data_IF_394832753548
#
_entry.id   IF_394832753548
#
_cell.length_a   1.000
_cell.length_b   1.000
_cell.length_c   1.000
_cell.angle_alpha   90.00
_cell.angle_beta   90.00
_cell.angle_gamma   90.00
#
_symmetry.space_group_name_H-M   'P 1'
#
loop_
_entity.id
_entity.type
_entity.pdbx_description
1 polymer ?
#
# COMPACT_ATOMS: atom_id res chain seq x y z
N UNK A 1 -23.45 -11.69 -53.63
CA UNK A 1 -22.75 -10.78 -52.77
C UNK A 1 -23.49 -10.43 -51.28
N UNK A 2 -23.02 -10.86 -50.34
CA UNK A 2 -23.26 -11.26 -49.15
C UNK A 2 -23.38 -9.07 -48.67
N UNK A 3 -23.97 -8.46 -48.12
CA UNK A 3 -23.82 -6.80 -47.72
C UNK A 3 -23.62 -8.07 -46.43
N UNK A 4 -22.60 -7.60 -45.96
CA UNK A 4 -21.86 -7.63 -44.24
C UNK A 4 -22.19 -6.04 -43.98
N UNK A 5 -22.75 -5.95 -43.58
CA UNK A 5 -23.67 -4.55 -42.74
C UNK A 5 -22.50 -4.05 -41.70
N UNK A 6 -22.19 -3.05 -41.88
CA UNK A 6 -20.96 -2.38 -40.60
C UNK A 6 -21.53 -2.54 -38.92
N UNK A 7 -21.15 -3.01 -38.46
CA UNK A 7 -21.81 -3.00 -37.02
C UNK A 7 -21.40 -1.83 -36.49
N UNK A 8 -22.63 -0.81 -36.43
CA UNK A 8 -22.92 -0.01 -35.84
C UNK A 8 -22.93 0.15 -34.39
N UNK A 9 -22.18 0.61 -33.18
CA UNK A 9 -22.28 0.28 -32.47
C UNK A 9 -23.21 0.91 -31.58
N UNK A 10 -24.41 0.64 -30.99
CA UNK A 10 -25.00 1.38 -30.10
C UNK A 10 -25.24 2.85 -29.52
N UNK A 11 -25.27 3.98 -29.73
CA UNK A 11 -24.91 5.12 -28.62
C UNK A 11 -25.43 4.86 -27.02
N UNK A 12 -25.96 3.95 -26.65
CA UNK A 12 -26.57 3.50 -25.48
C UNK A 12 -26.04 3.11 -24.75
N UNK A 13 -24.52 2.23 -25.43
CA UNK A 13 -23.63 1.26 -24.87
C UNK A 13 -22.76 2.72 -24.19
N UNK A 14 -22.56 4.25 -24.52
CA UNK A 14 -21.83 4.54 -24.26
C UNK A 14 -22.21 5.25 -23.14
N UNK A 15 -23.36 5.38 -23.23
CA UNK A 15 -24.33 5.51 -21.44
C UNK A 15 -24.30 4.61 -20.56
N UNK A 16 -24.33 3.06 -20.65
CA UNK A 16 -24.06 2.22 -19.78
C UNK A 16 -22.68 2.42 -19.46
N UNK A 17 -21.56 2.13 -20.33
CA UNK A 17 -20.32 2.43 -19.99
C UNK A 17 -20.08 3.69 -18.85
N UNK A 18 -20.37 4.80 -19.17
CA UNK A 18 -20.31 5.98 -18.47
C UNK A 18 -21.01 5.64 -16.96
N UNK A 19 -21.97 5.23 -16.96
CA UNK A 19 -22.97 4.49 -15.71
C UNK A 19 -22.31 3.26 -14.60
N UNK A 20 -21.29 2.50 -15.69
CA UNK A 20 -21.07 1.47 -14.73
C UNK A 20 -19.47 1.72 -14.81
N UNK A 21 -18.81 2.95 -15.20
CA UNK A 21 -17.55 3.30 -14.25
C UNK A 21 -17.81 4.27 -13.35
N UNK A 22 -18.88 5.26 -13.52
CA UNK A 22 -19.52 6.16 -12.35
C UNK A 22 -19.86 5.34 -11.14
N UNK A 23 -20.27 4.20 -11.64
CA UNK A 23 -20.95 2.76 -10.47
C UNK A 23 -19.61 2.60 -9.87
N UNK A 24 -18.32 1.86 -10.28
CA UNK A 24 -17.39 1.58 -10.20
C UNK A 24 -16.72 2.59 -9.54
N UNK A 25 -15.92 3.56 -9.91
CA UNK A 25 -15.95 5.03 -9.48
C UNK A 25 -16.39 5.37 -8.03
N UNK A 26 -17.93 5.25 -8.06
CA UNK A 26 -17.87 5.74 -6.61
C UNK A 26 -18.54 4.28 -5.60
N UNK A 27 -18.03 2.77 -5.88
CA UNK A 27 -17.99 1.43 -5.09
C UNK A 27 -16.50 1.74 -4.54
N UNK A 28 -15.86 2.38 -5.57
CA UNK A 28 -13.89 2.64 -5.13
C UNK A 28 -13.68 3.96 -4.31
N UNK A 29 -14.70 5.38 -4.29
CA UNK A 29 -14.84 6.31 -3.54
C UNK A 29 -15.29 5.99 -2.24
N UNK A 30 -16.51 4.86 -2.17
CA UNK A 30 -17.17 5.61 -0.86
C UNK A 30 -17.75 3.56 0.21
N UNK A 31 -17.02 2.74 -0.76
CA UNK A 31 -16.99 1.30 -0.44
C UNK A 31 -16.01 0.17 -0.57
N UNK A 32 -15.26 0.45 -1.14
CA UNK A 32 -13.92 0.11 -1.22
C UNK A 32 -13.31 0.46 0.07
N UNK A 33 -12.91 -0.04 1.12
CA UNK A 33 -12.29 0.09 2.44
C UNK A 33 -11.21 0.21 1.90
N UNK A 34 -10.12 1.18 2.71
CA UNK A 34 -8.83 1.30 2.30
C UNK A 34 -8.19 0.08 3.07
N UNK A 35 -8.05 -0.92 2.73
CA UNK A 35 -7.99 -2.37 3.23
C UNK A 35 -6.20 -2.31 3.10
N UNK A 36 -5.77 -3.01 4.16
CA UNK A 36 -4.07 -2.73 4.14
C UNK A 36 -3.71 -3.89 3.27
N UNK A 37 -4.18 -4.77 2.86
CA UNK A 37 -3.78 -5.72 1.92
C UNK A 37 -3.58 -4.95 0.63
N UNK A 38 -4.46 -3.88 0.13
CA UNK A 38 -4.41 -3.00 -0.94
C UNK A 38 -2.96 -1.98 -1.02
N UNK A 39 -2.86 -1.52 0.45
CA UNK A 39 -1.63 -0.59 0.50
C UNK A 39 -0.71 -1.45 -0.11
N UNK A 40 -0.31 -2.37 0.46
CA UNK A 40 0.89 -3.14 0.18
C UNK A 40 0.88 -3.91 -1.27
N UNK A 41 -0.14 -4.54 -1.69
CA UNK A 41 -0.09 -4.38 -3.11
C UNK A 41 0.26 -3.22 -4.02
N UNK A 42 0.00 -2.57 -4.13
CA UNK A 42 -0.43 -0.78 -4.63
C UNK A 42 1.35 -0.72 -4.41
N UNK A 43 2.23 -0.55 -3.12
CA UNK A 43 3.46 -0.43 -2.87
C UNK A 43 4.25 -1.13 -4.01
N UNK A 44 3.67 -2.62 -3.53
CA UNK A 44 4.95 -3.56 -4.61
C UNK A 44 4.72 -3.33 -6.12
N UNK A 45 3.44 -3.29 -6.77
CA UNK A 45 3.50 -2.87 -7.74
C UNK A 45 3.87 -1.82 -8.46
N UNK A 46 4.00 -0.88 -7.36
CA UNK A 46 4.41 0.58 -8.33
C UNK A 46 5.83 0.70 -8.08
N UNK A 47 6.62 0.17 -7.08
CA UNK A 47 8.25 -0.34 -6.92
C UNK A 47 8.67 -1.71 -8.16
N UNK A 48 7.72 -2.15 -8.23
CA UNK A 48 8.35 -2.95 -9.73
C UNK A 48 8.03 -2.35 -10.91
N UNK A 49 7.12 -1.32 -10.78
CA UNK A 49 7.43 -0.58 -12.19
C UNK A 49 7.84 0.87 -12.09
N UNK A 50 8.83 1.10 -11.07
CA UNK A 50 9.40 2.62 -10.71
C UNK A 50 8.29 3.59 -10.83
N UNK A 51 7.88 3.20 -10.20
CA UNK A 51 6.53 4.36 -9.98
C UNK A 51 6.72 4.98 -8.33
N UNK A 52 7.63 5.56 -7.83
CA UNK A 52 8.55 6.02 -7.13
C UNK A 52 7.27 6.99 -5.59
N UNK A 53 6.70 7.62 -6.72
CA UNK A 53 5.92 8.65 -6.35
C UNK A 53 4.59 7.56 -6.11
N UNK A 54 4.34 6.81 -6.41
CA UNK A 54 3.05 5.76 -5.48
C UNK A 54 3.40 4.54 -4.56
N UNK A 55 5.16 5.12 -4.62
CA UNK A 55 5.88 3.86 -3.20
C UNK A 55 6.23 4.90 -2.32
N UNK A 56 6.10 6.08 -2.32
CA UNK A 56 6.05 7.45 -1.62
C UNK A 56 4.97 7.42 -0.46
N UNK A 57 3.74 7.39 -1.59
CA UNK A 57 2.63 7.38 -1.22
C UNK A 57 2.47 5.65 -1.00
N UNK A 58 1.29 4.87 -0.33
CA UNK A 58 1.51 3.97 0.50
C UNK A 58 2.00 3.82 1.60
N UNK A 59 3.75 4.89 2.23
CA UNK A 59 4.58 4.50 3.20
C UNK A 59 4.10 5.72 4.14
N UNK A 60 4.14 4.95 5.16
CA UNK A 60 3.95 6.33 6.36
C UNK A 60 5.24 7.06 6.18
N UNK A 61 4.89 8.67 7.28
CA UNK A 61 5.88 9.52 7.52
C UNK A 61 6.81 9.02 8.41
N UNK A 62 6.01 8.51 9.23
CA UNK A 62 7.07 7.45 10.24
C UNK A 62 8.30 6.73 10.06
N UNK A 63 7.83 5.54 9.21
CA UNK A 63 8.93 5.62 8.34
C UNK A 63 9.86 6.00 7.62
N UNK A 64 9.44 7.38 7.01
CA UNK A 64 10.62 7.88 6.49
C UNK A 64 11.68 8.90 7.38
N UNK A 65 11.42 8.93 8.36
CA UNK A 65 12.31 9.61 9.53
C UNK A 65 13.80 8.37 9.20
N UNK A 66 14.04 6.89 9.32
CA UNK A 66 14.71 6.46 8.97
C UNK A 66 15.66 6.53 7.93
N UNK A 67 14.77 7.08 6.53
CA UNK A 67 15.32 7.22 5.49
C UNK A 67 16.14 8.63 5.50
N UNK A 68 15.40 9.82 5.90
CA UNK A 68 15.33 11.14 6.03
C UNK A 68 15.89 11.33 7.09
N UNK A 69 16.91 11.21 7.81
CA UNK A 69 17.04 11.77 8.90
C UNK A 69 16.96 13.41 9.33
N UNK A 70 17.38 14.31 8.36
CA UNK A 70 16.14 15.45 8.68
C UNK A 70 14.82 16.01 9.35
N UNK A 71 13.94 14.64 9.24
CA UNK A 71 12.75 14.66 10.28
C UNK A 71 12.63 14.13 11.10
N UNK A 72 13.88 13.68 11.80
CA UNK A 72 13.58 12.99 12.97
C UNK A 72 13.61 14.02 14.28
N UNK A 73 14.25 14.83 14.47
CA UNK A 73 13.79 16.00 15.20
C UNK A 73 12.23 16.45 15.15
N UNK A 74 11.36 16.26 14.24
CA UNK A 74 10.10 16.36 14.34
C UNK A 74 9.31 15.26 14.88
N UNK A 75 8.19 16.53 15.59
CA UNK A 75 7.33 15.79 16.17
C UNK A 75 6.20 15.30 15.14
N UNK A 76 5.74 14.46 16.05
CA UNK A 76 4.41 13.60 14.92
C UNK A 76 3.21 14.73 13.94
N UNK A 77 2.80 16.03 15.46
CA UNK A 77 1.96 16.55 13.57
C UNK A 77 2.43 17.22 13.00
N UNK A 78 3.77 17.56 13.22
CA UNK A 78 5.09 18.40 12.18
C UNK A 78 4.98 17.25 10.84
N UNK A 79 5.36 15.92 11.00
CA UNK A 79 6.05 15.01 9.62
C UNK A 79 4.38 15.02 9.20
N UNK A 80 3.26 14.72 10.22
CA UNK A 80 2.00 14.73 9.13
C UNK A 80 1.28 15.90 8.55
N UNK A 81 1.76 16.93 9.29
CA UNK A 81 1.77 17.93 8.16
C UNK A 81 2.25 18.28 7.36
N UNK A 82 3.68 18.21 7.24
CA UNK A 82 5.10 18.61 6.05
C UNK A 82 4.92 16.75 4.83
N UNK A 83 4.15 16.26 4.90
CA UNK A 83 3.77 14.92 4.32
C UNK A 83 4.12 14.77 2.89
N UNK A 84 3.60 16.23 2.23
CA UNK A 84 3.33 16.40 1.41
C UNK A 84 5.13 16.49 0.30
N UNK A 85 6.16 16.74 1.36
CA UNK A 85 7.33 17.45 1.49
C UNK A 85 8.30 15.92 1.04
N UNK A 86 7.89 15.30 2.43
CA UNK A 86 8.19 14.04 3.28
C UNK A 86 8.17 12.99 1.80
N UNK A 87 6.98 12.85 1.28
CA UNK A 87 7.03 11.93 0.09
C UNK A 87 7.16 12.48 -1.07
N UNK A 88 7.84 13.56 -1.35
CA UNK A 88 8.38 13.99 -2.93
C UNK A 88 10.06 13.53 -2.47
N UNK A 89 10.51 13.60 -1.14
CA UNK A 89 11.61 13.24 -0.86
C UNK A 89 12.28 11.77 -0.83
N UNK A 90 11.35 11.22 -0.52
CA UNK A 90 10.99 9.65 -0.16
C UNK A 90 11.37 9.09 -1.68
N UNK A 91 10.31 9.90 -3.20
CA UNK A 91 10.30 9.45 -4.28
C UNK A 91 11.74 9.55 -4.53
N UNK A 92 12.19 10.96 -4.44
CA UNK A 92 13.85 11.19 -5.05
C UNK A 92 14.69 10.26 -4.45
N UNK A 93 14.63 9.87 -3.44
CA UNK A 93 15.78 9.49 -2.35
C UNK A 93 15.93 7.79 -3.01
N UNK A 94 14.75 6.98 -2.65
CA UNK A 94 14.20 5.67 -3.62
C UNK A 94 14.55 6.03 -5.10
N UNK A 95 14.03 6.29 -6.01
CA UNK A 95 14.34 6.42 -7.41
C UNK A 95 15.75 6.97 -7.75
N UNK A 96 16.53 7.49 -6.90
CA UNK A 96 18.08 8.03 -6.84
C UNK A 96 18.79 6.53 -6.61
N UNK A 97 18.52 5.53 -5.74
CA UNK A 97 19.05 4.25 -5.35
C UNK A 97 18.59 3.36 -6.27
N UNK A 98 17.63 2.95 -6.83
CA UNK A 98 17.18 2.01 -7.44
C UNK A 98 17.61 2.52 -8.59
N UNK A 99 17.70 3.44 -8.96
CA UNK A 99 17.81 3.71 -10.48
C UNK A 99 19.68 3.39 -10.87
N UNK A 100 20.59 2.79 -9.68
CA UNK A 100 21.80 2.12 -9.64
C UNK A 100 21.44 -0.03 -9.67
N UNK A 101 20.32 -0.33 -9.60
CA UNK A 101 19.63 -1.99 -9.66
C UNK A 101 18.76 -2.22 -10.48
N UNK A 102 18.83 -3.16 -11.61
CA UNK A 102 17.81 -3.26 -12.12
C UNK A 102 17.11 -4.22 -11.51
N UNK A 103 16.25 -4.24 -10.70
CA UNK A 103 14.79 -5.42 -10.52
C UNK A 103 14.77 -6.27 -10.87
N UNK A 104 14.64 -7.43 -10.69
CA UNK A 104 14.54 -8.82 -11.27
C UNK A 104 13.37 -9.05 -12.05
N UNK A 105 12.75 -8.92 -13.29
CA UNK A 105 11.84 -9.34 -13.99
C UNK A 105 11.25 -10.29 -13.27
N UNK A 106 9.52 -10.08 -13.27
CA UNK A 106 8.43 -10.52 -12.96
C UNK A 106 8.47 -11.51 -11.23
N UNK A 107 9.37 -10.66 -10.65
CA UNK A 107 8.47 -10.79 -9.58
C UNK A 107 7.27 -10.04 -9.25
N UNK A 108 6.24 -11.09 -7.97
CA UNK A 108 4.79 -10.89 -7.40
C UNK A 108 4.90 -11.08 -6.16
N UNK A 109 4.01 -10.17 -5.78
CA UNK A 109 3.75 -10.84 -4.42
C UNK A 109 2.41 -11.32 -4.01
N UNK A 110 1.56 -12.27 -3.09
CA UNK A 110 0.98 -13.00 -2.48
C UNK A 110 0.64 -13.08 -1.33
N UNK A 111 -0.43 -12.23 -1.37
CA UNK A 111 -1.24 -11.67 -0.30
C UNK A 111 -1.93 -13.10 1.21
N UNK A 112 -0.89 -13.28 1.97
CA UNK A 112 -1.53 -14.31 3.06
C UNK A 112 -2.50 -14.20 4.05
N UNK A 113 -3.78 -13.45 3.03
CA UNK A 113 -5.09 -13.03 4.08
C UNK A 113 -5.82 -13.74 4.99
N UNK A 114 -5.40 -14.56 5.89
CA UNK A 114 -5.90 -16.27 6.65
C UNK A 114 -4.80 -15.58 7.93
N UNK A 115 -3.64 -14.82 7.62
CA UNK A 115 -2.87 -13.97 8.72
C UNK A 115 -2.51 -12.26 8.86
N UNK A 116 -3.96 -11.65 7.75
CA UNK A 116 -4.26 -10.08 7.71
C UNK A 116 -4.89 -10.20 9.21
N UNK A 117 -4.61 -9.21 10.15
CA UNK A 117 -4.92 -8.73 11.01
C UNK A 117 -5.49 -6.90 10.78
N UNK A 118 -6.51 -6.55 10.90
CA UNK A 118 -7.31 -5.03 10.99
C UNK A 118 -7.85 -4.80 12.02
N UNK A 119 -7.24 -3.77 12.13
CA UNK A 119 -7.93 -3.13 13.52
C UNK A 119 -8.24 -1.89 13.30
N UNK A 120 -8.59 -0.79 13.73
CA UNK A 120 -9.15 0.79 13.79
C UNK A 120 -7.71 1.73 13.08
N UNK A 121 -6.97 1.74 14.19
CA UNK A 121 -5.81 2.44 13.46
C UNK A 121 -4.58 2.03 12.86
N UNK A 122 -4.38 0.42 13.14
CA UNK A 122 -3.23 -0.16 12.95
C UNK A 122 -4.08 -1.68 12.13
N UNK A 123 -2.62 -2.59 11.32
CA UNK A 123 -2.62 -3.39 10.80
C UNK A 123 -1.80 -4.13 10.65
N UNK A 124 -1.79 -5.49 10.46
CA UNK A 124 -0.65 -6.53 9.78
C UNK A 124 -1.10 -7.25 8.32
N UNK A 125 -0.27 -6.98 7.57
CA UNK A 125 -0.62 -8.02 6.51
C UNK A 125 0.70 -8.94 6.15
N UNK A 126 0.78 -10.15 6.20
CA UNK A 126 1.46 -11.23 6.13
C UNK A 126 1.31 -11.39 4.18
N UNK A 127 2.79 -11.24 3.17
CA UNK A 127 3.03 -11.84 1.95
C UNK A 127 3.87 -12.15 1.64
N UNK A 128 3.75 -13.54 0.53
CA UNK A 128 5.06 -14.34 -0.03
C UNK A 128 5.77 -13.82 -0.92
N UNK A 129 7.09 -13.40 -1.45
CA UNK A 129 7.63 -12.83 -2.70
C UNK A 129 7.41 -14.39 -3.94
N UNK A 130 6.90 -14.17 -5.09
CA UNK A 130 7.12 -15.42 -5.65
C UNK A 130 8.00 -14.28 -7.13
N UNK A 131 9.11 -15.69 -7.69
CA UNK A 131 9.07 -15.30 -9.45
C UNK A 131 8.73 -16.76 -9.80
N UNK A 132 7.83 -16.32 -10.71
CA UNK A 132 7.62 -17.97 -11.79
C UNK A 132 6.59 -19.04 -11.28
N UNK A 133 6.31 -18.59 -10.12
CA UNK A 133 5.42 -19.27 -8.86
C UNK A 133 6.47 -20.20 -7.96
N UNK A 134 7.98 -19.89 -7.72
CA UNK A 134 8.78 -20.48 -6.94
C UNK A 134 8.74 -19.13 -5.53
N UNK A 135 8.95 -19.95 -4.53
CA UNK A 135 8.92 -18.87 -3.22
C UNK A 135 10.09 -18.46 -2.88
N UNK A 136 10.37 -16.90 -2.89
CA UNK A 136 11.56 -16.29 -2.70
C UNK A 136 11.91 -15.99 -1.32
N UNK A 137 10.67 -15.76 -0.61
CA UNK A 137 10.72 -14.98 1.30
C UNK A 137 9.27 -14.90 1.21
N UNK A 138 9.40 -14.28 2.38
CA UNK A 138 7.76 -13.74 3.02
C UNK A 138 8.28 -13.00 4.24
N UNK A 139 7.12 -11.73 4.22
CA UNK A 139 7.51 -10.50 4.90
C UNK A 139 6.28 -9.86 5.85
N UNK A 140 5.97 -9.42 6.88
CA UNK A 140 4.88 -9.07 7.31
C UNK A 140 5.31 -7.53 7.29
N UNK A 141 4.11 -6.61 6.39
CA UNK A 141 4.02 -5.16 6.77
C UNK A 141 3.01 -5.14 8.09
N UNK A 142 3.59 -3.86 8.73
CA UNK A 142 2.82 -2.96 10.02
C UNK A 142 2.19 -2.08 9.08
N UNK A 143 1.21 -1.93 9.37
CA UNK A 143 0.50 -0.76 8.77
C UNK A 143 0.17 0.01 9.68
N UNK A 144 -0.41 1.57 9.78
CA UNK A 144 -0.70 2.53 10.67
C UNK A 144 -1.98 3.90 9.69
N UNK A 145 -2.99 3.99 10.20
CA UNK A 145 -4.48 4.59 9.30
C UNK A 145 -4.23 6.00 9.30
N UNK A 146 -3.56 6.82 8.83
CA UNK A 146 -2.55 7.98 8.70
C UNK A 146 -4.16 8.76 7.61
N UNK A 147 -4.75 10.04 8.62
CA UNK A 147 -5.92 10.25 7.77
C UNK A 147 -6.76 9.77 6.80
N UNK A 148 -7.43 8.48 7.79
CA UNK A 148 -8.22 7.59 7.02
C UNK A 148 -7.53 6.58 5.86
N UNK A 149 -6.38 6.44 5.37
CA UNK A 149 -5.91 5.88 4.47
C UNK A 149 -4.77 5.09 5.73
N UNK A 150 -4.55 3.56 5.12
CA UNK A 150 -3.63 2.67 5.51
C UNK A 150 -2.26 3.05 4.87
N UNK A 151 -1.00 3.08 5.48
CA UNK A 151 0.42 3.37 5.61
C UNK A 151 1.08 2.32 6.05
N UNK A 152 2.10 1.82 5.24
CA UNK A 152 3.11 1.06 5.82
C UNK A 152 4.01 1.83 6.36
N UNK A 153 4.49 1.61 7.78
CA UNK A 153 5.03 1.99 9.12
C UNK A 153 6.12 0.95 9.05
N UNK A 154 6.37 -0.05 8.82
CA UNK A 154 7.22 -1.38 8.99
C UNK A 154 7.13 -2.20 7.93
N UNK A 155 8.29 -2.92 7.28
CA UNK A 155 8.33 -3.99 6.98
C UNK A 155 9.08 -5.10 7.37
N UNK A 156 9.05 -6.21 7.54
CA UNK A 156 9.90 -7.49 8.52
C UNK A 156 10.03 -8.50 7.59
N UNK A 157 10.86 -9.41 7.60
CA UNK A 157 11.04 -10.66 7.18
C UNK A 157 10.22 -11.77 8.08
N UNK A 158 9.49 -12.60 7.64
CA UNK A 158 8.74 -13.88 8.27
C UNK A 158 8.74 -15.32 8.03
N UNK A 159 9.56 -16.14 8.97
CA UNK A 159 9.32 -17.50 8.80
C UNK A 159 8.22 -18.02 9.03
N UNK A 160 7.67 -19.16 8.52
CA UNK A 160 6.74 -20.30 8.26
C UNK A 160 6.09 -20.61 9.68
N UNK A 161 7.39 -20.36 10.51
CA UNK A 161 7.14 -21.25 12.22
C UNK A 161 6.70 -20.02 12.77
N UNK A 162 6.83 -18.40 12.61
CA UNK A 162 6.34 -17.00 13.14
C UNK A 162 4.76 -17.12 12.88
N UNK A 163 4.39 -17.55 11.78
CA UNK A 163 2.79 -17.32 11.25
C UNK A 163 1.96 -17.55 12.50
N UNK A 164 1.92 -18.14 13.66
CA UNK A 164 0.98 -18.89 14.66
C UNK A 164 0.98 -17.39 15.53
N UNK A 165 2.74 -16.90 15.79
CA UNK A 165 2.80 -15.31 16.72
C UNK A 165 2.11 -14.72 15.80
N UNK A 166 2.11 -13.95 14.38
CA UNK A 166 1.13 -13.15 13.99
C UNK A 166 0.16 -13.40 14.05
N UNK A 167 -0.53 -14.41 14.25
CA UNK A 167 -2.11 -14.69 14.50
C UNK A 167 -2.30 -14.16 15.76
N UNK A 168 -1.17 -14.33 17.24
CA UNK A 168 -1.60 -14.07 18.72
C UNK A 168 -1.56 -12.08 18.54
N UNK A 169 -0.84 -11.65 17.34
CA UNK A 169 -0.71 -10.11 17.59
C UNK A 169 -2.04 -9.66 18.08
N UNK A 170 -1.49 -8.93 19.53
CA UNK A 170 -2.95 -7.86 20.34
C UNK A 170 -3.45 -7.23 19.57
N UNK A 171 -4.02 -6.72 18.56
CA UNK A 171 -4.52 -5.42 17.28
C UNK A 171 -4.46 -4.48 18.25
N UNK A 172 -5.12 -4.54 19.06
CA UNK A 172 -6.16 -3.24 19.91
C UNK A 172 -5.15 -2.57 20.82
N UNK A 173 -3.83 -3.70 21.20
CA UNK A 173 -2.88 -2.58 22.32
C UNK A 173 -1.87 -1.97 20.56
N UNK A 174 -1.66 -2.38 19.93
CA UNK A 174 -1.31 -1.92 18.46
C UNK A 174 -1.99 -0.67 17.94
N UNK A 175 -3.34 -0.93 18.23
CA UNK A 175 -4.37 0.27 17.63
C UNK A 175 -4.39 1.43 18.47
N UNK A 176 -3.94 1.23 20.13
CA UNK A 176 -3.97 1.91 21.22
C UNK A 176 -2.74 2.63 21.15
N UNK A 177 -1.65 1.86 21.13
CA UNK A 177 -0.02 2.97 20.89
C UNK A 177 -0.28 3.51 19.53
N UNK A 178 -0.77 3.11 17.77
CA UNK A 178 -0.60 3.87 17.21
C UNK A 178 -1.42 5.27 17.39
N UNK A 179 -3.08 5.40 18.13
CA UNK A 179 -3.78 5.88 18.51
C UNK A 179 -2.79 7.22 19.61
N UNK A 180 -2.18 6.98 20.09
CA UNK A 180 -1.17 7.75 21.11
C UNK A 180 -0.47 8.60 20.05
N UNK A 181 0.66 7.66 19.15
CA UNK A 181 0.80 8.52 18.27
C UNK A 181 0.54 9.26 17.38
N UNK A 182 -0.34 9.44 16.71
CA UNK A 182 -1.77 9.70 15.84
C UNK A 182 -2.36 11.17 16.84
N UNK A 183 -3.09 10.93 17.91
CA UNK A 183 -3.00 12.00 19.23
C UNK A 183 -2.32 13.25 19.92
N UNK A 184 -0.61 12.10 20.26
CA UNK A 184 0.09 13.15 20.84
C UNK A 184 0.59 14.22 19.47
N UNK A 185 -0.05 13.96 18.06
CA UNK A 185 0.10 15.28 17.24
C UNK A 185 -0.85 16.08 16.82
N UNK A 186 -1.64 16.52 18.30
CA UNK A 186 -2.63 17.59 18.34
C UNK A 186 -2.21 18.35 19.73
#
# INVERSE_FOLDING_TARGET
>A
MEKTTPAKVPVFIWVVIVALLAGLYGYAAYWDPARPEKTVQNFYQAYFKGDYDTVASNLSVFWAVRLLPQYAEMNAADLLANRAEIEKEISQVIGEVESMYTAPPDITIEIMRPYTQEGTTGAVVVYKFKDKSEEMGMEAAILIREKGRFRILNMTPVDEQDLPQIKAVNISEMDANFNELLTSAE
#
